data_IF_795976081627
#
_entry.id   IF_795976081627
#
_cell.length_a   1.000
_cell.length_b   1.000
_cell.length_c   1.000
_cell.angle_alpha   90.00
_cell.angle_beta   90.00
_cell.angle_gamma   90.00
#
_symmetry.space_group_name_H-M   'P 1'
#
loop_
_entity.id
_entity.type
_entity.pdbx_description
1 polymer ?
#
# COMPACT_ATOMS: atom_id res chain seq x y z
N UNK A 1 30.20 -7.01 18.04
CA UNK A 1 30.60 -5.60 18.05
C UNK A 1 31.30 -5.38 16.52
N UNK A 2 32.10 -6.04 15.94
CA UNK A 2 32.04 -6.23 14.16
C UNK A 2 30.67 -6.09 13.10
N UNK A 3 30.05 -6.53 13.62
CA UNK A 3 28.86 -6.51 12.49
C UNK A 3 28.61 -5.46 12.76
N UNK A 4 27.74 -4.76 13.40
CA UNK A 4 26.71 -3.21 13.51
C UNK A 4 27.80 -2.27 13.16
N UNK A 5 28.84 -2.47 13.22
CA UNK A 5 29.99 -1.51 12.70
C UNK A 5 30.31 -1.49 11.15
N UNK A 6 30.43 -2.91 10.99
CA UNK A 6 30.32 -3.26 9.41
C UNK A 6 28.97 -2.91 8.82
N UNK A 7 27.62 -2.74 9.37
CA UNK A 7 26.54 -2.56 9.12
C UNK A 7 25.83 -3.62 8.63
N UNK A 8 26.23 -5.44 8.74
CA UNK A 8 26.02 -6.47 8.40
C UNK A 8 24.72 -6.66 8.90
N UNK A 9 24.37 -7.46 8.07
CA UNK A 9 22.94 -8.15 8.64
C UNK A 9 23.04 -9.83 8.88
N UNK A 10 23.41 -10.04 9.52
CA UNK A 10 23.82 -12.34 9.59
C UNK A 10 23.17 -12.60 10.77
N UNK A 11 22.85 -13.92 10.46
CA UNK A 11 22.10 -14.92 11.81
C UNK A 11 23.14 -15.08 12.17
N UNK A 12 22.61 -14.89 13.88
CA UNK A 12 24.06 -15.54 14.84
C UNK A 12 23.68 -17.34 15.05
N UNK A 13 24.88 -17.37 14.28
CA UNK A 13 24.83 -18.94 14.58
C UNK A 13 24.31 -19.57 13.13
N UNK A 14 24.41 -20.77 13.08
CA UNK A 14 24.26 -21.25 11.64
C UNK A 14 22.18 -20.91 10.90
N UNK A 15 22.18 -19.80 9.94
CA UNK A 15 21.01 -19.32 9.06
C UNK A 15 19.95 -20.81 9.51
N UNK A 16 20.39 -21.42 8.62
CA UNK A 16 19.23 -22.69 8.31
C UNK A 16 18.58 -22.74 9.46
N UNK A 17 19.25 -22.86 10.43
CA UNK A 17 18.79 -23.61 12.05
C UNK A 17 17.54 -22.61 12.62
N UNK A 18 18.53 -21.51 12.87
CA UNK A 18 17.92 -20.10 13.13
C UNK A 18 16.26 -19.79 12.14
N UNK A 19 16.12 -20.40 10.98
CA UNK A 19 15.00 -20.13 10.18
C UNK A 19 13.93 -21.04 10.46
N UNK A 20 14.49 -22.20 10.56
CA UNK A 20 13.53 -23.32 11.03
C UNK A 20 12.81 -23.30 12.50
N UNK A 21 13.68 -22.91 13.05
CA UNK A 21 13.03 -22.47 14.38
C UNK A 21 12.09 -21.37 14.45
N UNK A 22 12.11 -20.68 13.43
CA UNK A 22 10.96 -19.39 13.36
C UNK A 22 11.03 -18.52 11.83
N UNK A 23 10.15 -19.31 11.01
CA UNK A 23 10.21 -18.99 9.44
C UNK A 23 10.03 -17.53 9.72
N UNK A 24 9.20 -16.83 10.49
CA UNK A 24 9.27 -14.95 10.58
C UNK A 24 10.52 -14.45 10.30
N UNK A 25 11.34 -15.11 10.59
CA UNK A 25 12.60 -14.74 10.76
C UNK A 25 13.16 -14.45 9.27
N UNK A 26 12.83 -14.85 8.33
CA UNK A 26 13.06 -14.59 6.75
C UNK A 26 13.10 -13.23 6.76
N UNK A 27 11.47 -12.87 6.96
CA UNK A 27 11.10 -11.23 6.84
C UNK A 27 11.81 -10.56 7.97
N UNK A 28 11.74 -10.94 8.82
CA UNK A 28 12.90 -9.95 9.96
C UNK A 28 14.29 -9.60 9.33
N UNK A 29 15.27 -10.17 8.99
CA UNK A 29 16.37 -10.20 8.05
C UNK A 29 16.15 -9.18 7.13
N UNK A 30 15.20 -9.32 6.28
CA UNK A 30 14.82 -8.32 5.15
C UNK A 30 14.41 -6.34 6.12
N UNK A 31 13.62 -6.76 6.99
CA UNK A 31 13.56 -5.65 7.76
C UNK A 31 14.46 -4.86 8.54
N UNK A 32 15.39 -5.82 8.83
CA UNK A 32 16.80 -5.53 9.45
C UNK A 32 17.55 -4.68 8.68
N UNK A 33 17.65 -5.50 7.41
CA UNK A 33 18.69 -5.17 6.33
C UNK A 33 18.39 -3.46 5.90
N UNK A 34 16.73 -3.32 5.74
CA UNK A 34 16.74 -2.10 5.03
C UNK A 34 16.54 -1.02 6.23
N UNK A 35 16.96 -1.70 7.16
CA UNK A 35 17.29 -0.49 8.69
C UNK A 35 18.66 -0.30 8.45
N UNK A 36 19.70 -1.58 9.35
CA UNK A 36 20.86 -1.17 9.25
C UNK A 36 21.98 -1.10 7.82
N UNK A 37 21.60 -2.11 6.89
CA UNK A 37 22.57 -2.30 5.36
C UNK A 37 22.93 -0.67 4.86
N UNK A 38 23.82 -0.58 4.72
CA UNK A 38 24.56 0.74 3.99
C UNK A 38 24.52 0.55 2.05
N UNK A 39 24.46 -0.86 1.69
CA UNK A 39 24.72 -1.58 0.25
C UNK A 39 23.28 -2.31 -0.02
N UNK A 40 22.63 -2.64 -1.17
CA UNK A 40 21.94 -3.79 -1.34
C UNK A 40 22.83 -4.70 -1.45
N UNK A 41 23.80 -5.42 -1.73
CA UNK A 41 24.31 -6.06 -1.59
C UNK A 41 24.16 -7.05 -0.22
N UNK A 42 23.36 -8.20 -0.15
CA UNK A 42 23.17 -9.69 0.51
C UNK A 42 24.26 -10.79 0.93
N UNK A 43 24.61 -11.23 1.50
CA UNK A 43 25.22 -12.15 1.83
C UNK A 43 24.47 -13.78 1.06
N UNK A 44 25.12 -14.18 0.42
CA UNK A 44 24.62 -15.60 -0.87
C UNK A 44 24.28 -16.46 0.20
N UNK A 45 25.18 -16.85 1.34
CA UNK A 45 24.94 -18.03 2.24
C UNK A 45 23.75 -18.09 2.96
N UNK A 46 22.57 -16.39 2.86
CA UNK A 46 21.75 -16.03 3.91
C UNK A 46 20.92 -16.30 2.60
N UNK A 47 20.99 -15.85 1.56
CA UNK A 47 19.86 -15.87 0.78
C UNK A 47 19.44 -17.21 0.01
N UNK A 48 20.22 -17.98 0.33
CA UNK A 48 20.44 -19.53 -0.28
C UNK A 48 19.85 -20.33 1.08
N UNK A 49 20.18 -19.66 2.15
CA UNK A 49 18.60 -20.35 4.01
C UNK A 49 17.99 -19.42 3.56
N UNK A 50 17.35 -18.79 2.83
CA UNK A 50 16.42 -18.22 2.93
C UNK A 50 15.18 -19.03 2.01
N UNK A 51 16.06 -18.96 0.54
CA UNK A 51 15.58 -19.55 -0.74
C UNK A 51 15.13 -20.90 -0.16
N UNK A 52 15.80 -21.80 0.50
CA UNK A 52 15.49 -23.82 0.94
C UNK A 52 14.56 -23.55 1.76
N UNK A 53 14.04 -22.28 2.52
CA UNK A 53 13.53 -22.32 3.56
C UNK A 53 12.29 -21.91 3.85
N UNK A 54 11.88 -21.13 2.38
CA UNK A 54 10.97 -20.14 2.39
C UNK A 54 9.48 -20.75 1.98
N UNK A 55 9.27 -22.19 1.88
CA UNK A 55 8.02 -22.61 2.10
C UNK A 55 7.52 -23.10 3.46
N UNK A 56 8.36 -23.11 4.59
CA UNK A 56 7.86 -22.33 5.60
C UNK A 56 7.43 -21.31 6.18
N UNK A 57 7.28 -20.41 5.36
CA UNK A 57 6.34 -18.97 5.42
C UNK A 57 4.60 -19.63 5.74
N UNK A 58 4.79 -20.18 4.79
CA UNK A 58 3.01 -21.16 4.79
C UNK A 58 2.67 -21.43 6.37
N UNK A 59 3.52 -21.98 7.25
CA UNK A 59 3.08 -22.04 7.85
C UNK A 59 3.40 -20.58 9.14
N UNK A 60 3.42 -19.52 8.96
CA UNK A 60 3.32 -18.14 9.81
C UNK A 60 2.40 -17.32 9.80
N UNK A 61 1.91 -17.09 10.26
CA UNK A 61 0.33 -16.89 10.85
C UNK A 61 0.47 -14.80 9.92
N UNK A 62 -0.92 -14.94 8.81
CA UNK A 62 -1.16 -14.06 8.46
C UNK A 62 -1.11 -12.71 8.80
N UNK A 63 -1.20 -12.17 10.28
CA UNK A 63 -1.04 -11.05 11.24
C UNK A 63 0.53 -10.53 11.40
N UNK A 64 1.01 -11.96 11.39
CA UNK A 64 2.58 -12.03 11.26
C UNK A 64 3.25 -11.40 10.06
N UNK A 65 2.81 -11.99 8.86
CA UNK A 65 4.01 -11.93 8.04
C UNK A 65 3.17 -10.50 7.63
N UNK A 66 1.74 -9.80 7.72
CA UNK A 66 1.34 -8.26 7.25
C UNK A 66 1.85 -7.42 8.49
N UNK A 67 2.42 -7.66 9.70
CA UNK A 67 3.09 -6.60 10.30
C UNK A 67 4.82 -6.55 10.25
N UNK A 68 5.27 -7.64 9.39
CA UNK A 68 6.87 -7.38 8.96
C UNK A 68 6.76 -6.66 7.83
N UNK A 69 6.14 -7.03 6.65
CA UNK A 69 5.68 -6.54 5.76
C UNK A 69 5.28 -5.08 5.84
N UNK A 70 4.57 -4.52 6.30
CA UNK A 70 4.04 -3.12 6.82
C UNK A 70 5.64 -2.14 7.20
N UNK A 71 6.35 -3.18 7.65
CA UNK A 71 7.80 -2.29 8.20
C UNK A 71 8.64 -2.65 6.94
N UNK A 72 8.85 -3.29 6.82
CA UNK A 72 9.60 -3.51 4.99
C UNK A 72 9.48 -2.22 4.01
N UNK A 73 8.34 -2.55 3.47
CA UNK A 73 7.64 -1.77 2.33
C UNK A 73 8.08 -0.24 2.76
N UNK A 74 8.12 0.21 4.20
CA UNK A 74 8.74 1.95 4.00
C UNK A 74 9.72 1.99 4.74
N UNK A 75 10.58 0.76 4.86
CA UNK A 75 11.96 0.75 5.00
C UNK A 75 12.87 1.70 4.22
N UNK A 76 14.44 1.94 4.28
CA UNK A 76 15.04 3.05 4.08
C UNK A 76 15.54 2.51 2.87
N UNK A 77 15.82 1.05 2.38
CA UNK A 77 15.63 0.82 1.02
C UNK A 77 14.50 -0.38 0.45
N UNK A 78 13.28 -0.23 0.90
CA UNK A 78 12.60 -0.82 0.61
C UNK A 78 12.59 -1.27 -0.81
N UNK A 79 12.41 -0.63 -1.98
CA UNK A 79 12.55 -1.23 -3.14
C UNK A 79 13.30 -2.36 -3.55
N UNK A 80 14.78 -2.26 -3.50
CA UNK A 80 15.83 -3.41 -3.38
C UNK A 80 15.42 -4.49 -2.44
N UNK A 81 14.97 -3.89 -1.27
CA UNK A 81 14.42 -5.22 -0.43
C UNK A 81 13.56 -5.99 -0.66
N UNK A 82 12.18 -5.59 -1.55
CA UNK A 82 11.40 -6.20 -1.67
C UNK A 82 11.68 -6.57 -3.28
N UNK A 83 12.74 -6.27 -3.89
CA UNK A 83 13.40 -6.72 -5.27
C UNK A 83 13.64 -8.34 -4.64
N UNK A 84 14.69 -8.02 -4.00
CA UNK A 84 15.24 -9.40 -3.71
C UNK A 84 14.41 -10.63 -2.88
N UNK A 85 13.23 -9.67 -2.51
CA UNK A 85 12.57 -10.88 -1.46
C UNK A 85 11.61 -11.43 -2.54
N UNK A 86 11.46 -10.62 -3.70
CA UNK A 86 10.94 -11.53 -5.52
C UNK A 86 11.58 -12.18 -5.76
N UNK A 87 13.43 -12.56 -5.79
CA UNK A 87 13.97 -12.86 -6.82
C UNK A 87 14.51 -14.26 -5.83
N UNK A 88 13.63 -14.14 -4.47
CA UNK A 88 14.23 -14.78 -3.84
C UNK A 88 12.98 -15.97 -3.64
N UNK A 89 11.68 -16.30 -4.38
CA UNK A 89 10.63 -16.80 -4.93
C UNK A 89 9.78 -16.63 -3.67
N UNK A 90 10.00 -15.34 -2.79
CA UNK A 90 8.83 -15.22 -1.50
C UNK A 90 7.35 -14.62 -2.18
N UNK A 91 7.16 -14.26 -3.30
CA UNK A 91 6.08 -13.86 -3.83
C UNK A 91 4.87 -14.32 -3.38
N UNK A 92 4.69 -15.85 -4.03
CA UNK A 92 3.61 -16.65 -3.66
C UNK A 92 3.23 -17.07 -1.74
N UNK A 93 4.39 -17.10 -1.52
CA UNK A 93 3.79 -16.95 0.50
C UNK A 93 3.35 -15.45 1.23
N UNK A 94 3.60 -14.82 0.66
CA UNK A 94 3.34 -13.41 1.13
C UNK A 94 1.87 -13.19 0.07
N UNK A 95 1.05 -13.77 -0.73
CA UNK A 95 0.60 -13.25 -1.59
C UNK A 95 0.65 -11.82 -2.56
N UNK A 96 1.52 -12.01 -2.58
CA UNK A 96 2.20 -11.17 -4.33
C UNK A 96 2.41 -11.72 -5.01
N UNK A 97 1.61 -11.06 -6.04
CA UNK A 97 1.64 -11.37 -7.90
C UNK A 97 3.40 -11.94 -8.16
N UNK A 98 3.33 -12.85 -9.18
CA UNK A 98 4.59 -13.15 -9.44
C UNK A 98 5.19 -12.13 -10.18
N UNK A 99 4.49 -11.48 -10.97
CA UNK A 99 4.82 -10.30 -12.17
C UNK A 99 4.53 -9.26 -11.16
N UNK A 100 4.96 -8.36 -10.33
CA UNK A 100 5.22 -7.48 -9.50
C UNK A 100 5.25 -6.01 -10.23
N UNK A 101 4.87 -4.80 -10.67
CA UNK A 101 5.13 -3.86 -10.73
C UNK A 101 6.28 -2.99 -9.76
N UNK A 102 7.63 -3.33 -9.76
CA UNK A 102 8.50 -2.71 -9.26
C UNK A 102 9.54 -1.37 -9.41
N UNK A 103 8.68 -0.80 -10.58
CA UNK A 103 9.21 0.20 -11.50
C UNK A 103 7.73 1.44 -10.63
N UNK A 104 6.82 1.11 -10.73
CA UNK A 104 5.92 2.18 -9.35
C UNK A 104 6.18 1.88 -8.65
N UNK A 105 6.46 0.91 -7.72
CA UNK A 105 6.47 0.94 -6.44
C UNK A 105 7.89 1.53 -5.57
N UNK A 106 9.11 1.48 -6.91
CA UNK A 106 10.30 2.49 -6.93
C UNK A 106 10.17 4.24 -6.78
N UNK A 107 9.44 4.14 -7.42
CA UNK A 107 9.13 5.41 -8.07
C UNK A 107 8.38 6.11 -6.97
N UNK A 108 7.29 5.67 -6.47
CA UNK A 108 6.73 6.15 -4.66
C UNK A 108 7.41 5.85 -3.89
N UNK A 109 8.08 4.74 -3.70
CA UNK A 109 8.75 4.37 -2.31
C UNK A 109 9.86 5.76 -2.67
N UNK A 110 10.85 6.15 -2.91
CA UNK A 110 11.93 7.12 -3.80
C UNK A 110 11.36 8.15 -2.80
N UNK A 111 9.98 8.77 -3.66
CA UNK A 111 9.26 10.25 -3.18
C UNK A 111 8.70 10.45 -1.80
N UNK A 112 8.07 9.10 -1.32
CA UNK A 112 7.64 9.33 -0.13
C UNK A 112 8.79 8.56 1.36
N UNK A 113 9.06 7.81 1.29
CA UNK A 113 9.65 7.09 1.77
C UNK A 113 8.74 6.67 2.85
N UNK A 114 9.02 6.82 4.03
CA UNK A 114 7.96 6.63 5.32
C UNK A 114 6.90 7.42 5.75
N UNK A 115 6.88 8.57 4.84
CA UNK A 115 5.39 8.95 4.38
C UNK A 115 4.22 9.04 4.20
N UNK A 116 4.04 7.53 4.04
CA UNK A 116 3.06 7.20 2.80
C UNK A 116 2.71 6.09 3.70
N UNK A 117 0.99 5.45 3.43
CA UNK A 117 0.65 4.67 4.59
C UNK A 117 1.41 2.94 3.57
N UNK A 118 1.91 2.06 4.19
CA UNK A 118 2.21 0.71 3.89
C UNK A 118 1.66 0.34 2.58
N UNK A 119 0.20 0.25 2.77
CA UNK A 119 -0.83 -0.73 1.60
C UNK A 119 -0.83 0.21 0.87
N UNK A 120 -0.58 1.64 0.60
CA UNK A 120 -0.19 2.30 -0.04
C UNK A 120 0.77 2.12 -1.09
N UNK A 121 1.57 2.10 -0.58
CA UNK A 121 3.00 1.43 -1.71
C UNK A 121 2.94 0.06 -1.91
N UNK A 122 1.99 -0.83 -1.42
CA UNK A 122 1.96 -2.54 -1.82
C UNK A 122 0.79 -2.60 -2.81
N UNK A 123 -0.12 -1.45 -2.68
CA UNK A 123 -0.89 -1.46 -4.08
C UNK A 123 -0.13 -0.81 -5.31
N UNK A 124 1.30 -0.43 -5.19
CA UNK A 124 1.72 0.24 -6.69
C UNK A 124 2.43 -1.25 -7.27
N UNK A 125 2.50 -2.39 -6.42
CA UNK A 125 2.62 -3.48 -6.55
C UNK A 125 1.58 -4.63 -7.70
N UNK A 126 0.70 -4.13 -7.47
CA UNK A 126 -0.80 -4.83 -7.96
C UNK A 126 -0.96 -4.24 -9.22
N UNK A 127 -1.15 -4.91 -9.87
CA UNK A 127 -2.44 -4.77 -11.37
C UNK A 127 -3.56 -4.46 -11.57
N UNK A 128 -4.34 -5.44 -10.87
CA UNK A 128 -6.08 -5.37 -10.70
C UNK A 128 -6.10 -5.87 -9.24
N UNK A 129 -7.87 -5.86 -8.92
CA UNK A 129 -7.92 -5.60 -7.75
C UNK A 129 -8.07 -7.16 -7.34
N UNK A 130 -8.28 -8.30 -8.39
CA UNK A 130 -7.71 -9.71 -8.12
C UNK A 130 -6.47 -10.36 -7.01
N UNK A 131 -5.58 -9.67 -7.39
CA UNK A 131 -4.52 -9.41 -6.82
C UNK A 131 -4.62 -9.04 -5.72
N UNK A 132 -5.05 -8.06 -5.40
CA UNK A 132 -5.32 -7.37 -4.12
C UNK A 132 -5.64 -8.30 -3.41
N UNK A 133 -7.40 -8.54 -3.54
CA UNK A 133 -7.71 -10.03 -3.11
C UNK A 133 -7.10 -11.24 -2.91
N UNK A 134 -6.12 -11.97 -3.38
CA UNK A 134 -5.29 -12.38 -3.23
C UNK A 134 -4.71 -12.49 -1.94
N UNK A 135 -3.67 -11.11 -1.89
CA UNK A 135 -3.02 -10.70 -1.17
C UNK A 135 -3.56 -10.33 0.17
N UNK A 136 -4.99 -10.10 0.41
CA UNK A 136 -5.98 -9.81 1.36
C UNK A 136 -6.29 -11.42 1.88
N UNK A 137 -6.56 -12.47 0.95
CA UNK A 137 -6.65 -13.80 1.37
C UNK A 137 -5.42 -14.74 2.27
N UNK A 138 -4.30 -13.85 1.74
CA UNK A 138 -2.93 -14.49 2.65
C UNK A 138 -2.71 -13.62 3.92
N UNK A 139 -2.71 -12.32 3.65
CA UNK A 139 -2.11 -11.38 4.98
C UNK A 139 -3.32 -10.44 5.72
N UNK A 140 -4.87 -11.17 5.62
CA UNK A 140 -5.76 -11.13 6.25
C UNK A 140 -5.85 -9.49 6.93
N UNK A 141 -5.69 -8.44 5.88
CA UNK A 141 -5.99 -6.95 5.96
C UNK A 141 -6.72 -6.48 6.74
N UNK A 142 -7.30 -5.24 7.33
CA UNK A 142 -8.07 -4.89 7.94
C UNK A 142 -8.94 -3.84 6.92
N UNK A 143 -10.46 -4.26 7.03
CA UNK A 143 -11.21 -3.57 5.92
C UNK A 143 -10.71 -2.54 5.46
N UNK A 144 -10.08 -1.35 6.17
CA UNK A 144 -9.59 0.06 5.72
C UNK A 144 -8.30 -0.19 4.55
N UNK A 145 -7.81 -1.17 4.63
CA UNK A 145 -6.59 -1.56 4.18
C UNK A 145 -6.85 -2.07 3.12
N UNK A 146 -8.13 -2.87 2.80
CA UNK A 146 -8.08 -3.50 1.68
C UNK A 146 -8.66 -2.71 0.73
N UNK A 147 -9.89 -2.16 1.20
CA UNK A 147 -10.24 -1.33 0.78
C UNK A 147 -9.79 0.14 -0.08
N UNK A 148 -8.66 0.61 0.94
CA UNK A 148 -7.67 1.67 0.26
C UNK A 148 -6.43 1.02 -1.30
N UNK A 149 -6.31 -0.36 -1.19
CA UNK A 149 -5.63 -1.03 -1.68
C UNK A 149 -6.73 -0.74 -3.12
N UNK A 150 -7.56 -1.70 -2.91
CA UNK A 150 -8.95 -1.61 -4.15
C UNK A 150 -8.85 -0.30 -4.84
N UNK A 151 -9.27 0.55 -3.98
CA UNK A 151 -9.45 1.98 -4.74
C UNK A 151 -8.17 2.51 -5.33
N UNK A 152 -7.52 1.87 -4.97
CA UNK A 152 -5.89 2.76 -5.63
C UNK A 152 -5.66 2.48 -7.32
N UNK A 153 -5.93 0.96 -6.56
CA UNK A 153 -5.61 -0.20 -8.09
C UNK A 153 -6.73 0.07 -9.28
N UNK A 154 -8.13 0.41 -8.62
CA UNK A 154 -9.10 0.78 -9.50
C UNK A 154 -9.04 2.20 -10.40
N UNK A 155 -8.02 2.93 -9.40
CA UNK A 155 -8.03 4.62 -9.99
C UNK A 155 -6.85 5.25 -10.36
N UNK A 156 -5.62 4.78 -9.89
CA UNK A 156 -4.10 4.82 -10.34
C UNK A 156 -4.34 5.39 -11.55
N UNK A 157 -4.83 4.95 -12.81
CA UNK A 157 -4.93 4.96 -14.04
C UNK A 157 -5.04 6.39 -14.60
N UNK A 158 -6.54 6.30 -14.37
CA UNK A 158 -7.16 7.93 -14.63
C UNK A 158 -6.75 8.94 -13.64
N UNK A 159 -6.18 8.34 -12.78
CA UNK A 159 -5.39 9.70 -11.91
C UNK A 159 -4.43 10.36 -12.59
N UNK A 160 -3.94 9.55 -12.94
CA UNK A 160 -2.56 9.90 -13.63
C UNK A 160 -2.90 10.56 -14.89
N UNK A 161 -3.64 10.22 -15.50
CA UNK A 161 -4.39 11.37 -17.24
C UNK A 161 -5.20 12.29 -16.36
N UNK A 162 -5.95 12.24 -15.32
CA UNK A 162 -6.13 13.81 -14.44
C UNK A 162 -5.75 14.84 -13.83
N UNK A 163 -4.00 14.42 -13.84
CA UNK A 163 -3.33 14.97 -12.90
C UNK A 163 -3.64 16.34 -12.70
N UNK A 164 -3.97 17.16 -13.33
CA UNK A 164 -4.14 18.56 -13.85
C UNK A 164 -5.73 19.18 -13.90
N UNK A 165 -6.48 17.92 -13.41
CA UNK A 165 -8.01 18.13 -13.87
C UNK A 165 -8.43 18.24 -11.97
N UNK A 166 -8.76 19.31 -12.06
CA UNK A 166 -9.42 19.78 -10.81
C UNK A 166 -10.61 18.90 -10.09
N UNK A 167 -11.47 19.22 -11.35
CA UNK A 167 -12.83 18.73 -11.50
C UNK A 167 -12.88 17.48 -10.97
N UNK A 168 -12.36 16.66 -11.78
CA UNK A 168 -12.16 15.10 -11.75
C UNK A 168 -11.56 14.77 -9.76
N UNK A 169 -10.85 15.46 -9.70
CA UNK A 169 -10.14 14.96 -8.34
C UNK A 169 -11.17 15.71 -7.09
N UNK A 170 -11.97 16.71 -7.41
CA UNK A 170 -13.15 17.07 -6.75
C UNK A 170 -14.30 15.80 -6.69
N UNK A 171 -14.79 15.53 -7.83
CA UNK A 171 -15.75 14.47 -8.29
C UNK A 171 -15.91 13.31 -7.67
N UNK A 172 -14.12 12.78 -7.39
CA UNK A 172 -13.44 11.65 -6.82
C UNK A 172 -13.58 11.50 -5.15
N UNK A 173 -14.02 12.60 -4.31
CA UNK A 173 -14.41 13.47 -3.00
C UNK A 173 -15.43 13.11 -2.94
N UNK A 174 -16.35 13.72 -3.62
CA UNK A 174 -17.90 13.88 -3.59
C UNK A 174 -18.47 12.58 -3.55
N UNK A 175 -18.16 11.64 -4.67
CA UNK A 175 -18.07 9.95 -5.13
C UNK A 175 -18.27 9.44 -3.46
N UNK A 176 -17.14 9.93 -2.82
CA UNK A 176 -17.37 9.09 -1.24
C UNK A 176 -17.56 9.20 -0.46
N UNK A 177 -18.17 10.82 -0.42
CA UNK A 177 -18.59 12.06 0.73
C UNK A 177 -20.11 11.74 0.60
N UNK A 178 -20.79 11.89 0.09
CA UNK A 178 -22.33 11.58 -0.67
C UNK A 178 -23.35 10.36 -0.50
N UNK A 179 -22.14 9.08 0.09
CA UNK A 179 -22.80 8.34 -0.12
C UNK A 179 -24.23 7.41 1.19
N UNK A 180 -25.14 7.93 1.23
CA UNK A 180 -26.27 7.75 2.38
C UNK A 180 -26.03 7.23 3.18
N UNK A 181 -26.16 7.69 4.39
CA UNK A 181 -25.70 6.48 5.70
C UNK A 181 -24.44 6.67 6.53
N UNK A 182 -23.74 7.49 6.13
CA UNK A 182 -22.07 7.36 6.85
C UNK A 182 -21.45 8.58 6.80
N UNK A 183 -22.12 9.63 7.29
CA UNK A 183 -22.01 11.19 7.55
C UNK A 183 -20.83 11.18 8.61
N UNK A 184 -19.94 9.94 9.48
CA UNK A 184 -18.97 10.51 10.17
C UNK A 184 -17.50 9.93 9.62
N UNK A 185 -17.69 9.28 8.69
CA UNK A 185 -16.65 9.14 7.53
C UNK A 185 -16.35 9.56 6.95
N UNK A 186 -16.23 10.86 6.69
CA UNK A 186 -16.08 11.59 5.41
C UNK A 186 -14.60 12.18 5.49
N UNK A 187 -14.04 11.82 6.98
CA UNK A 187 -12.01 12.07 6.80
C UNK A 187 -11.40 11.30 6.17
N UNK A 188 -11.97 9.54 6.42
CA UNK A 188 -11.52 8.82 5.89
C UNK A 188 -11.73 8.35 4.45
N UNK A 189 -12.90 8.93 3.89
CA UNK A 189 -12.65 8.99 2.37
C UNK A 189 -11.54 9.93 1.90
N UNK A 190 -11.67 10.99 1.95
CA UNK A 190 -10.77 12.05 1.82
C UNK A 190 -9.49 11.23 1.98
N UNK A 191 -9.37 10.14 2.98
CA UNK A 191 -7.80 10.42 2.94
C UNK A 191 -7.49 9.40 2.20
N UNK A 192 -8.25 8.56 1.70
CA UNK A 192 -8.24 7.59 0.68
C UNK A 192 -7.76 8.77 -0.88
N UNK A 193 -8.26 9.37 -1.21
CA UNK A 193 -7.94 10.15 -2.30
C UNK A 193 -7.00 10.99 -2.63
N UNK A 194 -6.20 11.23 -0.86
CA UNK A 194 -5.04 11.70 -0.86
C UNK A 194 -3.73 10.46 -0.77
N UNK A 195 -4.19 9.68 -0.61
CA UNK A 195 -3.10 8.10 -0.73
C UNK A 195 -3.24 7.74 -2.43
N UNK A 196 -4.45 7.76 -2.73
CA UNK A 196 -4.35 7.53 -4.25
C UNK A 196 -3.73 8.84 -5.16
N UNK A 197 -3.67 9.96 -4.65
CA UNK A 197 -2.43 11.27 -5.28
C UNK A 197 -1.03 11.18 -4.99
N UNK A 198 -0.69 10.08 -4.02
CA UNK A 198 0.69 9.72 -3.25
C UNK A 198 0.97 8.81 -4.23
N UNK A 199 0.14 7.63 -4.36
CA UNK A 199 0.35 6.49 -5.26
C UNK A 199 0.73 7.00 -6.81
N UNK A 200 0.16 8.05 -7.22
CA UNK A 200 0.39 8.56 -8.65
C UNK A 200 1.52 9.44 -9.04
N UNK A 201 1.83 9.53 -7.62
CA UNK A 201 3.14 10.81 -7.59
C UNK A 201 2.44 12.21 -7.84
N UNK A 202 1.16 12.78 -7.62
CA UNK A 202 0.55 14.51 -7.63
C UNK A 202 1.89 15.39 -7.21
N UNK A 203 1.88 16.06 -7.64
CA UNK A 203 2.36 17.35 -7.37
C UNK A 203 1.84 17.94 -6.10
N UNK A 204 2.61 18.58 -4.83
CA UNK A 204 2.34 18.94 -3.71
C UNK A 204 1.11 19.69 -3.62
N UNK A 205 1.10 20.02 -4.81
CA UNK A 205 -0.49 22.05 -4.61
C UNK A 205 -1.64 20.71 -5.15
N UNK A 206 -1.45 19.44 -5.45
CA UNK A 206 -2.67 18.93 -5.98
C UNK A 206 -3.08 18.20 -4.80
N UNK A 207 -1.92 17.55 -3.60
CA UNK A 207 -2.24 16.95 -2.13
C UNK A 207 -2.87 17.68 -0.88
N UNK A 208 -2.42 19.08 -1.51
CA UNK A 208 -2.69 20.15 -0.21
C UNK A 208 -4.42 20.71 -1.18
N UNK A 209 -4.70 20.78 -1.92
CA UNK A 209 -5.76 21.45 -2.51
C UNK A 209 -6.47 19.90 -2.03
N UNK A 210 -6.47 18.56 -2.51
CA UNK A 210 -7.72 17.69 -2.12
C UNK A 210 -7.49 17.34 -0.28
N UNK A 211 -6.76 17.61 0.72
CA UNK A 211 -6.46 18.21 2.03
C UNK A 211 -7.50 18.88 2.59
N UNK A 212 -7.71 20.02 1.94
CA UNK A 212 -8.08 21.52 1.93
C UNK A 212 -9.42 21.22 1.67
N UNK A 213 -9.75 20.31 0.34
CA UNK A 213 -10.80 20.22 -0.66
C UNK A 213 -12.24 20.82 0.55
N UNK A 214 -13.03 21.71 0.55
CA UNK A 214 -13.82 21.85 1.01
C UNK A 214 -15.59 21.69 0.36
N UNK A 215 -16.99 20.62 0.34
CA UNK A 215 -17.70 20.44 0.04
C UNK A 215 -18.36 21.84 -0.33
N UNK A 216 -18.53 22.69 -1.32
CA UNK A 216 -19.45 24.06 -1.52
C UNK A 216 -20.82 23.49 -0.87
N UNK A 217 -20.88 24.04 0.07
CA UNK A 217 -22.50 23.87 0.90
C UNK A 217 -23.44 24.87 -0.54
N UNK A 218 -24.25 23.54 -1.06
CA UNK A 218 -25.78 24.09 -1.55
C UNK A 218 -26.56 24.98 -0.70
N UNK A 219 -26.65 26.13 -1.36
CA UNK A 219 -26.84 27.57 -0.77
C UNK A 219 -28.46 27.57 -0.74
N UNK A 220 -29.40 26.44 -0.10
CA UNK A 220 -30.53 26.21 -0.06
C UNK A 220 -31.07 25.71 1.18
N UNK A 221 -31.66 26.61 1.65
CA UNK A 221 -32.74 26.41 3.21
C UNK A 221 -33.91 26.18 2.93
N UNK A 222 -34.04 24.62 2.58
CA UNK A 222 -35.24 23.84 2.35
C UNK A 222 -35.59 22.58 2.26
N UNK A 223 -36.46 21.72 2.73
CA UNK A 223 -36.56 20.17 2.42
C UNK A 223 -36.40 19.90 1.20
N UNK A 224 -35.52 18.85 1.06
CA UNK A 224 -35.40 18.31 -1.18
C UNK A 224 -34.62 16.86 -0.44
N UNK A 225 -35.26 16.10 -1.53
CA UNK A 225 -34.90 14.88 -1.91
C UNK A 225 -33.90 14.46 -2.59
N UNK A 226 -32.88 13.84 -2.43
CA UNK A 226 -31.84 13.50 -3.48
C UNK A 226 -32.20 11.76 -4.17
N UNK A 227 -32.35 12.52 -5.40
CA UNK A 227 -32.37 11.51 -6.72
C UNK A 227 -32.01 11.21 -7.78
N UNK A 228 -30.83 10.08 -7.93
CA UNK A 228 -29.71 9.50 -8.43
C UNK A 228 -30.65 9.34 -9.51
N UNK A 229 -30.25 10.05 -10.91
CA UNK A 229 -30.82 9.98 -12.08
C UNK A 229 -30.23 8.66 -12.74
N UNK A 230 -30.76 8.23 -14.00
CA UNK A 230 -30.24 7.28 -14.93
C UNK A 230 -28.80 7.45 -15.42
N UNK A 231 -28.04 8.74 -15.32
CA UNK A 231 -26.89 8.99 -15.55
C UNK A 231 -25.68 8.80 -14.33
N UNK A 232 -26.09 8.50 -12.69
CA UNK A 232 -25.70 8.51 -11.90
C UNK A 232 -25.25 10.27 -11.48
N UNK A 233 -25.81 10.85 -12.13
CA UNK A 233 -25.69 12.33 -11.31
C UNK A 233 -26.77 12.68 -10.22
N UNK A 234 -26.69 13.22 -9.21
CA UNK A 234 -27.52 13.76 -8.10
C UNK A 234 -28.02 14.64 -8.67
N UNK A 235 -29.37 14.57 -8.76
CA UNK A 235 -30.16 15.80 -8.59
C UNK A 235 -31.29 16.00 -7.65
N UNK A 236 -31.26 17.34 -7.28
CA UNK A 236 -32.15 17.69 -6.32
C UNK A 236 -33.28 18.33 -6.63
N UNK A 237 -34.52 17.40 -6.26
CA UNK A 237 -35.81 17.84 -6.28
C UNK A 237 -36.49 18.18 -5.18
N UNK A 238 -37.92 19.20 -5.38
CA UNK A 238 -37.94 19.99 -4.55
C UNK A 238 -38.37 19.07 -3.42
N UNK A 239 -38.78 19.00 -2.37
CA UNK A 239 -39.93 18.04 -1.57
C UNK A 239 -41.01 18.84 -1.95
N UNK A 240 -42.38 18.74 -2.76
CA UNK A 240 -43.68 18.92 -3.04
C UNK A 240 -44.48 18.44 -1.39
#
# INVERSE_FOLDING_TARGET
>A
MRDIEARRVAFVGNARQRIQEDYLRILRYFRFFGRIANSPEHEDDTLQAIIENREGLSGVSAERIWTELKKIVVGRMASDVVKTMLDCGLAKYLGLPENCNIERFQKVSDHYGKNIESITLLACLFENAAQVAEFHRKTKLSNGERELAEFIVQHRDDAVQNLANDDWWADKIMDLEIKPGHHTEFRKMRARVVELSKAVVAGGARIEYIKNYSVKQFPVNGEWKIVVNTLNCYVFELAN
#
